data_IF_824295234089
#
_entry.id   IF_824295234089
#
_cell.length_a   1.000
_cell.length_b   1.000
_cell.length_c   1.000
_cell.angle_alpha   90.00
_cell.angle_beta   90.00
_cell.angle_gamma   90.00
#
_symmetry.space_group_name_H-M   'P 1'
#
loop_
_entity.id
_entity.type
_entity.pdbx_description
1 polymer ?
#
# COMPACT_ATOMS: atom_id res chain seq x y z
N UNK A 1 8.84 8.70 -0.64
CA UNK A 1 8.70 7.88 -2.14
C UNK A 1 7.45 6.88 -1.38
N UNK A 2 6.64 6.47 -2.21
CA UNK A 2 5.18 5.95 -2.34
C UNK A 2 5.33 4.70 -3.37
N UNK A 3 4.40 3.58 -2.78
CA UNK A 3 4.04 2.67 -3.99
C UNK A 3 3.00 1.63 -3.66
N UNK A 4 2.31 0.87 -4.37
CA UNK A 4 1.16 0.39 -4.14
C UNK A 4 1.73 -1.27 -4.28
N UNK A 5 1.25 -1.88 -3.74
CA UNK A 5 1.56 -3.37 -3.63
C UNK A 5 0.80 -4.49 -3.58
N UNK A 6 0.09 -5.33 -4.53
CA UNK A 6 -0.90 -5.94 -3.97
C UNK A 6 -0.37 -7.27 -3.82
N UNK A 7 -1.37 -7.59 -2.34
CA UNK A 7 -0.96 -8.67 -1.98
C UNK A 7 -2.73 -9.56 -2.21
N UNK A 8 -2.69 -10.77 -1.78
CA UNK A 8 -3.85 -11.86 -1.50
C UNK A 8 -3.93 -12.25 -0.50
N UNK A 9 -5.23 -12.39 -0.31
CA UNK A 9 -5.54 -12.89 1.28
C UNK A 9 -6.64 -13.86 1.02
N UNK A 10 -6.72 -14.89 1.66
CA UNK A 10 -8.83 -15.71 1.69
C UNK A 10 -9.45 -15.36 2.89
N UNK A 11 -10.54 -15.02 2.72
CA UNK A 11 -11.87 -14.79 3.19
C UNK A 11 -12.57 -16.16 3.30
N UNK A 12 -12.02 -17.34 4.11
CA UNK A 12 -12.92 -18.37 4.28
C UNK A 12 -11.97 -19.59 2.88
N UNK A 13 -13.43 -19.77 1.69
CA UNK A 13 -12.45 -20.32 0.69
C UNK A 13 -12.23 -19.56 -0.47
N UNK A 14 -12.49 -17.66 -0.32
CA UNK A 14 -12.81 -17.44 -1.50
C UNK A 14 -11.57 -16.23 -1.86
N UNK A 15 -10.63 -16.35 -2.85
CA UNK A 15 -9.55 -15.35 -3.17
C UNK A 15 -9.84 -14.02 -2.40
N UNK A 16 -9.37 -13.13 -1.87
CA UNK A 16 -9.60 -11.92 -1.70
C UNK A 16 -8.30 -10.50 -2.28
N UNK A 17 -7.95 -9.96 -3.27
CA UNK A 17 -6.45 -9.05 -3.28
C UNK A 17 -6.99 -7.36 -2.43
N UNK A 18 -5.78 -7.41 -1.98
CA UNK A 18 -5.95 -6.08 -1.70
C UNK A 18 -4.31 -5.00 -2.25
N UNK A 19 -5.18 -4.15 -2.36
CA UNK A 19 -4.10 -2.78 -2.84
C UNK A 19 -3.29 -2.28 -1.73
N UNK A 20 -2.15 -2.11 -0.91
CA UNK A 20 -1.45 -1.57 -0.10
C UNK A 20 -0.94 -0.87 0.02
N UNK A 21 -0.84 0.64 0.15
CA UNK A 21 -0.25 1.67 -0.05
C UNK A 21 0.88 1.71 0.67
N UNK A 22 2.28 2.17 0.40
CA UNK A 22 3.40 1.53 1.06
C UNK A 22 4.55 2.84 1.16
N UNK A 23 4.86 2.98 2.03
CA UNK A 23 6.19 4.43 2.01
C UNK A 23 7.35 4.06 2.48
N UNK A 24 8.07 4.61 1.62
CA UNK A 24 9.46 3.93 1.67
C UNK A 24 9.98 4.59 3.25
N UNK A 25 10.83 4.15 4.17
CA UNK A 25 11.50 4.72 5.05
C UNK A 25 12.57 4.43 4.85
N UNK A 26 13.61 5.58 5.58
CA UNK A 26 14.76 4.87 5.89
C UNK A 26 15.39 4.64 7.20
N UNK A 27 16.32 3.46 7.39
CA UNK A 27 16.58 3.16 9.10
C UNK A 27 17.88 3.12 9.21
N UNK A 28 18.35 2.87 9.99
CA UNK A 28 20.04 2.31 10.57
C UNK A 28 19.81 1.36 9.34
N UNK A 29 19.27 0.29 9.15
CA UNK A 29 20.11 -1.08 8.36
C UNK A 29 19.22 -1.03 7.14
N UNK A 30 19.09 0.32 6.47
CA UNK A 30 18.61 0.61 4.96
C UNK A 30 17.11 0.62 4.85
N UNK A 31 16.98 1.02 4.04
CA UNK A 31 15.80 1.84 3.06
C UNK A 31 14.13 0.43 3.97
N UNK A 32 13.14 0.67 4.33
CA UNK A 32 12.26 -0.22 4.61
C UNK A 32 10.77 0.43 4.01
N UNK A 33 9.74 -0.66 3.27
CA UNK A 33 8.88 -0.09 3.15
C UNK A 33 7.72 -0.71 3.68
N UNK A 34 7.09 0.46 4.67
CA UNK A 34 5.98 0.12 5.38
C UNK A 34 4.69 0.42 5.08
N UNK A 35 3.25 -0.65 5.12
CA UNK A 35 2.27 -0.24 4.87
C UNK A 35 1.65 0.74 5.74
N UNK A 36 1.37 1.54 5.08
CA UNK A 36 0.24 2.73 5.60
C UNK A 36 -0.97 2.39 5.54
N UNK A 37 -1.70 2.00 4.18
CA UNK A 37 -3.26 1.35 4.72
C UNK A 37 -3.65 0.25 3.37
N UNK A 38 -4.68 -0.65 3.60
CA UNK A 38 -4.87 -1.59 2.72
C UNK A 38 -6.14 -1.12 2.12
N UNK A 39 -6.29 -1.46 0.86
CA UNK A 39 -7.79 -0.96 0.27
C UNK A 39 -8.04 -2.49 -0.30
N UNK A 40 -9.40 -2.48 -0.76
CA UNK A 40 -10.16 -3.84 -1.47
C UNK A 40 -10.29 -3.03 -2.85
N UNK A 41 -10.10 -1.71 -3.29
CA UNK A 41 -10.32 -1.31 -4.53
C UNK A 41 -9.01 -0.91 -4.98
N UNK A 42 -8.65 -0.95 -6.06
CA UNK A 42 -7.69 -0.07 -6.35
C UNK A 42 -7.47 1.44 -6.75
N UNK A 43 -8.80 1.73 -6.99
CA UNK A 43 -9.30 2.85 -7.35
C UNK A 43 -9.06 4.03 -6.16
N UNK A 44 -9.17 3.47 -5.20
CA UNK A 44 -9.07 4.00 -3.85
C UNK A 44 -7.63 3.97 -3.10
N UNK A 45 -6.59 3.51 -3.34
CA UNK A 45 -5.25 2.84 -3.37
C UNK A 45 -4.78 4.22 -3.95
N UNK A 46 -4.97 3.83 -5.20
CA UNK A 46 -4.54 4.98 -5.93
C UNK A 46 -4.76 6.70 -5.76
N UNK A 47 -6.24 7.12 -5.34
CA UNK A 47 -6.48 7.94 -4.86
C UNK A 47 -5.96 8.74 -3.90
N UNK A 48 -5.26 7.60 -2.68
CA UNK A 48 -4.20 8.14 -1.54
C UNK A 48 -3.09 8.31 -2.07
N UNK A 49 -2.38 7.33 -3.00
CA UNK A 49 -0.86 7.28 -3.53
C UNK A 49 -0.95 8.75 -3.78
N UNK A 50 -2.06 9.36 -4.30
CA UNK A 50 -2.04 10.66 -4.94
C UNK A 50 -2.03 11.27 -4.22
N UNK A 51 -2.54 11.73 -2.83
CA UNK A 51 -3.00 12.24 -1.98
C UNK A 51 -1.65 12.98 -1.32
N UNK A 52 -0.92 11.26 -1.11
CA UNK A 52 0.60 11.99 -0.75
C UNK A 52 1.64 12.28 -1.30
N UNK A 53 1.52 12.01 -2.62
CA UNK A 53 2.19 12.32 -3.48
C UNK A 53 2.17 14.22 -3.54
N UNK A 54 1.28 14.69 -3.45
CA UNK A 54 0.95 16.07 -3.84
C UNK A 54 1.07 16.34 -2.47
N UNK A 55 1.02 16.10 -1.43
CA UNK A 55 1.27 16.53 -0.25
C UNK A 55 2.47 16.22 0.15
N UNK A 56 3.62 17.31 -0.27
CA UNK A 56 4.75 17.66 0.10
C UNK A 56 4.81 18.25 1.18
#
# INVERSE_FOLDING_TARGET
MYRIQIGEYYSGCIPKTLWFVQMKKGTMFGDKWINIKGFDNREMAEELLNILKSNK
#
